data_IF_547476802102
#
_entry.id   IF_547476802102
#
_cell.length_a   1.000
_cell.length_b   1.000
_cell.length_c   1.000
_cell.angle_alpha   90.00
_cell.angle_beta   90.00
_cell.angle_gamma   90.00
#
_symmetry.space_group_name_H-M   'P 1'
#
loop_
_entity.id
_entity.type
_entity.pdbx_description
1 polymer ?
#
# COMPACT_ATOMS: atom_id res chain seq x y z
N UNK A 1 23.23 16.35 10.08
CA UNK A 1 23.06 17.28 8.90
C UNK A 1 21.70 16.04 8.30
N UNK A 2 20.29 15.69 8.31
CA UNK A 2 19.71 14.74 7.78
C UNK A 2 19.32 15.03 6.40
N UNK A 3 20.20 14.11 5.13
CA UNK A 3 19.84 14.37 3.80
C UNK A 3 18.52 13.59 3.63
N UNK A 4 17.49 13.88 2.90
CA UNK A 4 16.68 13.50 2.45
C UNK A 4 16.65 12.46 1.08
N UNK A 5 16.32 11.34 1.25
CA UNK A 5 16.17 10.45 -0.12
C UNK A 5 15.60 10.30 -0.88
N UNK A 6 15.62 10.42 -2.39
CA UNK A 6 14.20 10.37 -2.78
C UNK A 6 14.66 9.73 -4.15
N UNK A 7 13.65 8.75 -4.59
CA UNK A 7 13.91 7.43 -5.01
C UNK A 7 13.11 8.16 -6.36
N UNK A 8 13.38 8.32 -7.93
CA UNK A 8 12.27 9.08 -8.57
C UNK A 8 12.53 7.79 -9.68
N UNK A 9 11.56 7.41 -10.46
CA UNK A 9 11.08 5.94 -11.77
C UNK A 9 10.69 7.10 -12.74
N UNK A 10 10.84 6.76 -13.85
CA UNK A 10 10.66 7.20 -15.45
C UNK A 10 9.67 6.23 -15.14
N UNK A 11 8.03 6.94 -15.30
CA UNK A 11 6.95 6.05 -15.79
C UNK A 11 6.79 5.38 -17.03
N UNK A 12 7.80 5.90 -18.07
CA UNK A 12 7.33 5.43 -19.82
C UNK A 12 7.58 3.84 -20.11
N UNK A 13 8.62 3.14 -18.92
CA UNK A 13 8.56 1.84 -19.29
C UNK A 13 8.39 1.17 -17.66
N UNK A 14 6.71 1.03 -17.94
CA UNK A 14 6.47 -0.03 -16.36
C UNK A 14 6.20 -1.47 -16.93
N UNK A 15 6.99 -2.83 -16.27
CA UNK A 15 6.50 -3.75 -16.82
C UNK A 15 4.97 -4.41 -16.26
N UNK A 16 4.59 -4.87 -17.23
CA UNK A 16 3.29 -5.75 -17.11
C UNK A 16 3.22 -6.51 -16.46
N UNK A 17 3.03 -7.15 -15.72
CA UNK A 17 2.76 -8.52 -14.94
C UNK A 17 1.15 -8.35 -14.92
N UNK A 18 1.17 -9.82 -14.73
CA UNK A 18 -0.42 -10.34 -14.81
C UNK A 18 -0.37 -10.67 -13.61
N UNK A 19 -1.86 -10.35 -12.80
CA UNK A 19 -2.19 -11.12 -11.54
C UNK A 19 -2.69 -12.27 -11.88
N UNK A 20 -2.16 -13.46 -10.51
CA UNK A 20 -2.36 -14.69 -10.56
C UNK A 20 -4.20 -14.73 -10.71
N UNK A 21 -4.47 -15.82 -11.37
CA UNK A 21 -6.34 -15.45 -11.08
C UNK A 21 -6.70 -15.92 -10.02
N UNK A 22 -6.18 -16.53 -8.85
CA UNK A 22 -6.52 -16.65 -7.27
C UNK A 22 -6.51 -15.14 -6.54
N UNK A 23 -6.13 -14.26 -7.17
CA UNK A 23 -5.71 -12.65 -6.59
C UNK A 23 -6.91 -11.62 -7.42
N UNK A 24 -6.95 -10.52 -6.81
CA UNK A 24 -7.82 -9.69 -7.35
C UNK A 24 -7.30 -7.78 -6.81
N UNK A 25 -7.25 -7.17 -7.85
CA UNK A 25 -7.18 -5.84 -7.05
C UNK A 25 -8.87 -5.27 -6.11
N UNK A 26 -8.93 -4.60 -5.61
CA UNK A 26 -9.88 -3.84 -5.16
C UNK A 26 -9.04 -2.31 -4.00
N UNK A 27 -10.55 -1.50 -4.58
CA UNK A 27 -9.98 -0.29 -4.24
C UNK A 27 -10.91 -0.37 -2.33
N UNK A 28 -10.28 0.37 -1.82
CA UNK A 28 -11.06 1.12 -0.36
C UNK A 28 -12.40 1.27 -0.77
N UNK A 29 -13.19 1.14 0.20
CA UNK A 29 -14.90 1.05 -0.10
C UNK A 29 -15.37 -0.05 1.19
N UNK A 30 -14.78 -0.82 2.05
CA UNK A 30 -15.46 -1.29 3.07
C UNK A 30 -15.75 -0.20 4.42
N UNK A 31 -16.50 -0.63 5.70
CA UNK A 31 -16.28 0.15 6.62
C UNK A 31 -15.19 -0.19 7.73
N UNK A 32 -14.72 -1.40 7.29
CA UNK A 32 -13.50 -2.20 8.26
C UNK A 32 -11.68 -2.30 7.08
N UNK A 33 -12.56 -1.55 6.11
CA UNK A 33 -10.57 -1.77 5.43
C UNK A 33 -9.61 -0.13 5.93
N UNK A 34 -10.11 0.58 6.71
CA UNK A 34 -9.19 1.26 7.85
C UNK A 34 -8.35 -0.32 8.87
N UNK A 35 -8.74 -0.73 9.44
CA UNK A 35 -8.79 -2.31 10.43
C UNK A 35 -7.81 -2.87 9.50
N UNK A 36 -8.08 -3.44 8.20
CA UNK A 36 -7.60 -4.35 7.27
C UNK A 36 -6.13 -3.49 6.55
N UNK A 37 -6.17 -2.05 6.44
CA UNK A 37 -5.32 -1.85 6.26
C UNK A 37 -3.99 -1.48 7.05
N UNK A 38 -4.92 -1.24 8.60
CA UNK A 38 -3.92 -0.91 9.82
C UNK A 38 -2.86 -2.16 9.98
N UNK A 39 -3.58 -3.83 10.03
CA UNK A 39 -3.14 -4.92 9.86
C UNK A 39 -2.19 -5.24 8.78
N UNK A 40 -2.40 -5.01 8.05
CA UNK A 40 -1.39 -5.43 6.89
C UNK A 40 -0.34 -4.71 7.00
N UNK A 41 0.06 -3.26 7.02
CA UNK A 41 1.38 -2.43 7.20
C UNK A 41 1.84 -2.12 8.77
N UNK A 42 1.26 -2.96 9.47
CA UNK A 42 1.85 -3.44 10.55
C UNK A 42 2.40 -5.45 10.70
N UNK A 43 1.96 -5.67 9.79
CA UNK A 43 2.04 -6.83 9.61
C UNK A 43 4.12 -7.55 8.67
N UNK A 44 3.27 -5.84 8.19
CA UNK A 44 5.68 -5.51 7.25
C UNK A 44 6.14 -4.91 8.40
N UNK A 45 5.68 -4.65 8.86
CA UNK A 45 7.06 -3.87 10.49
C UNK A 45 7.11 -2.45 9.99
N UNK A 46 6.30 -2.01 9.51
CA UNK A 46 6.30 -0.39 9.32
C UNK A 46 5.65 0.30 10.62
N UNK A 47 4.46 -0.18 11.22
CA UNK A 47 3.95 0.16 12.71
C UNK A 47 4.50 -0.92 13.86
N UNK A 48 4.87 -0.41 15.23
CA UNK A 48 5.06 -1.15 16.25
C UNK A 48 3.78 -2.28 16.43
N UNK A 49 2.53 -1.60 16.38
CA UNK A 49 1.05 -2.24 17.11
C UNK A 49 0.47 -1.65 15.53
N UNK A 50 -0.90 -2.54 15.26
CA UNK A 50 -1.71 -1.63 14.50
C UNK A 50 -3.25 -0.60 15.08
N UNK A 51 -2.67 -0.55 16.41
CA UNK A 51 -3.34 1.13 17.01
C UNK A 51 -2.58 2.16 16.28
N UNK A 52 -1.16 2.17 16.36
CA UNK A 52 -0.17 3.30 15.94
C UNK A 52 -0.75 3.18 14.00
N UNK A 53 -0.34 2.24 13.71
CA UNK A 53 -1.05 2.46 12.05
C UNK A 53 -2.50 3.21 11.73
N UNK A 54 -3.26 2.62 12.70
CA UNK A 54 -4.57 3.28 12.65
C UNK A 54 -4.72 4.86 13.02
N UNK A 55 -4.05 5.12 14.11
CA UNK A 55 -3.25 6.62 14.31
C UNK A 55 -2.72 7.19 13.34
N UNK A 56 -2.13 6.89 12.39
CA UNK A 56 -1.33 7.60 11.24
C UNK A 56 -2.48 7.79 10.22
N UNK A 57 -3.08 6.27 9.94
CA UNK A 57 -4.58 6.07 8.81
C UNK A 57 -5.39 7.62 9.55
N UNK A 58 -5.97 7.49 10.57
CA UNK A 58 -6.91 8.64 11.11
C UNK A 58 -6.14 10.04 10.94
N UNK A 59 -5.15 10.42 11.23
CA UNK A 59 -4.27 12.00 10.82
C UNK A 59 -4.25 12.47 9.26
N UNK A 60 -4.64 11.00 8.66
CA UNK A 60 -3.15 10.92 7.02
C UNK A 60 -4.64 11.32 6.35
N UNK A 61 -5.11 10.21 6.08
CA UNK A 61 -6.28 9.27 5.43
C UNK A 61 -8.02 9.73 5.83
N UNK A 62 -8.04 9.68 6.92
CA UNK A 62 -9.81 9.98 7.23
C UNK A 62 -9.97 11.20 7.26
N UNK A 63 -9.17 12.54 7.08
CA UNK A 63 -10.13 13.33 6.65
C UNK A 63 -10.36 14.17 5.08
N UNK A 64 -9.69 13.13 4.44
CA UNK A 64 -9.77 13.42 2.95
C UNK A 64 -10.18 11.88 2.34
N UNK A 65 -11.79 11.62 2.85
CA UNK A 65 -13.08 10.93 2.70
C UNK A 65 -12.98 10.82 0.82
N UNK A 66 -13.03 11.68 0.46
CA UNK A 66 -12.98 11.56 -1.16
C UNK A 66 -11.75 11.08 -2.09
N UNK A 67 -10.58 11.15 -1.26
CA UNK A 67 -9.85 10.81 -2.03
C UNK A 67 -9.16 9.37 -1.65
N UNK A 68 -9.28 8.97 -0.28
CA UNK A 68 -9.00 7.79 0.49
C UNK A 68 -9.34 6.41 -0.52
N UNK A 69 -10.59 6.51 -1.32
CA UNK A 69 -11.26 5.55 -1.88
C UNK A 69 -10.68 5.29 -3.52
N UNK A 70 -9.98 6.18 -3.59
CA UNK A 70 -9.59 6.48 -4.89
C UNK A 70 -7.85 5.97 -4.77
N UNK A 71 -7.00 5.93 -3.95
CA UNK A 71 -5.54 6.13 -3.20
C UNK A 71 -5.51 4.45 -2.66
N UNK A 72 -6.05 4.11 -2.23
CA UNK A 72 -6.04 2.58 -1.45
C UNK A 72 -6.41 1.42 -2.19
N UNK A 73 -5.31 0.44 -2.39
CA UNK A 73 -5.68 0.02 -3.11
C UNK A 73 -5.48 -1.57 -2.19
N UNK A 74 -6.49 -3.05 -2.10
CA UNK A 74 -5.69 -4.24 -1.24
C UNK A 74 -5.74 -4.68 -2.89
N UNK A 75 -4.53 -5.73 -2.17
CA UNK A 75 -4.54 -7.35 -3.10
C UNK A 75 -5.38 -8.25 -2.53
N UNK A 76 -6.66 -8.72 -2.99
CA UNK A 76 -7.39 -9.49 -2.30
C UNK A 76 -7.05 -11.11 -2.68
N UNK A 77 -7.13 -11.94 -1.90
CA UNK A 77 -7.12 -13.68 -2.38
C UNK A 77 -8.59 -13.76 -2.93
N UNK A 78 -8.87 -14.92 -3.69
CA UNK A 78 -10.34 -15.31 -4.07
C UNK A 78 -11.01 -15.49 -2.83
N UNK A 79 -10.87 -16.09 -1.79
CA UNK A 79 -11.34 -16.15 -0.59
C UNK A 79 -11.75 -15.26 -0.21
N UNK A 80 -11.44 -13.82 -0.43
CA UNK A 80 -12.10 -12.64 0.31
C UNK A 80 -10.96 -11.56 1.04
N UNK A 81 -9.50 -12.63 1.43
CA UNK A 81 -8.84 -12.00 2.43
C UNK A 81 -8.03 -11.13 1.91
N UNK A 82 -7.79 -9.83 2.50
CA UNK A 82 -6.51 -9.04 1.88
C UNK A 82 -5.14 -9.21 1.96
N UNK A 83 -4.31 -9.84 1.00
CA UNK A 83 -2.68 -10.65 0.85
C UNK A 83 -2.02 -9.09 1.18
N UNK A 84 -2.40 -7.83 0.58
CA UNK A 84 -1.48 -6.52 0.50
C UNK A 84 -2.29 -6.08 0.43
N UNK A 85 -1.70 -4.26 0.29
CA UNK A 85 -2.22 -2.96 0.18
C UNK A 85 -1.10 -2.00 -0.24
N UNK A 86 -1.58 -1.34 -1.39
CA UNK A 86 -0.63 0.10 -1.71
C UNK A 86 -1.57 1.06 -1.32
N UNK A 87 -0.85 1.92 -1.25
CA UNK A 87 -1.27 3.48 -0.83
C UNK A 87 -0.61 4.63 -1.59
N UNK A 88 -1.28 5.57 -2.52
CA UNK A 88 -0.86 5.93 -3.48
C UNK A 88 -1.29 7.67 -2.80
N UNK A 89 -0.79 8.44 -2.06
CA UNK A 89 -1.02 9.56 -1.38
C UNK A 89 0.10 10.66 -1.96
N UNK A 90 -0.69 11.84 -1.06
CA UNK A 90 0.00 13.24 -0.80
C UNK A 90 1.22 13.51 0.09
N UNK A 91 2.40 13.58 -0.62
CA UNK A 91 3.74 13.76 0.62
C UNK A 91 3.97 15.22 0.01
N UNK A 92 3.59 16.42 1.15
CA UNK A 92 4.41 17.98 0.51
C UNK A 92 4.01 18.89 1.80
N UNK A 93 5.21 19.35 2.27
CA UNK A 93 5.00 20.52 3.24
C UNK A 93 4.80 22.19 1.73
N UNK A 94 4.21 22.22 1.59
CA UNK A 94 3.93 23.44 0.81
C UNK A 94 4.07 23.49 -0.61
N UNK A 95 4.69 23.31 -0.94
CA UNK A 95 5.72 23.74 -2.62
C UNK A 95 5.34 22.54 -3.62
N UNK A 96 5.51 21.35 -3.74
CA UNK A 96 4.51 20.31 -4.23
C UNK A 96 3.99 19.23 -3.62
N UNK A 97 2.85 19.14 -4.44
CA UNK A 97 2.24 17.59 -4.03
C UNK A 97 2.74 16.57 -4.84
N UNK A 98 3.94 15.83 -3.76
CA UNK A 98 4.53 14.85 -4.03
C UNK A 98 3.86 13.26 -4.10
N UNK A 99 4.18 12.54 -5.23
CA UNK A 99 3.04 11.03 -4.50
C UNK A 99 4.13 10.44 -3.88
N UNK A 100 3.64 9.87 -2.61
CA UNK A 100 4.36 8.69 -1.38
C UNK A 100 3.72 7.68 -1.57
N UNK A 101 4.34 6.58 -1.80
CA UNK A 101 3.93 5.12 -1.86
C UNK A 101 3.99 4.36 -1.02
N UNK A 102 3.12 3.95 -0.03
CA UNK A 102 3.25 2.77 0.99
C UNK A 102 2.73 1.89 0.29
N UNK A 103 4.03 0.71 0.23
CA UNK A 103 3.08 -0.71 0.01
C UNK A 103 3.34 -1.76 1.17
N UNK A 104 2.83 -2.34 1.65
CA UNK A 104 2.50 -3.51 2.63
C UNK A 104 2.10 -4.66 1.80
N UNK A 105 3.07 -5.73 1.90
CA UNK A 105 2.46 -6.80 1.11
C UNK A 105 2.89 -7.81 2.58
N UNK A 106 1.94 -8.77 2.97
CA UNK A 106 2.09 -9.53 3.79
C UNK A 106 2.34 -10.77 3.10
N UNK A 107 3.53 -11.62 3.25
CA UNK A 107 3.71 -12.92 2.37
C UNK A 107 2.70 -14.05 2.84
N UNK A 108 1.48 -14.19 2.44
CA UNK A 108 0.89 -15.59 1.62
C UNK A 108 1.99 -16.47 1.39
N UNK A 109 2.10 -17.44 2.64
CA UNK A 109 2.79 -18.77 2.22
C UNK A 109 2.69 -19.43 0.46
N UNK A 110 1.88 -18.66 -0.75
CA UNK A 110 1.90 -19.10 -1.67
C UNK A 110 2.47 -17.92 -2.73
N UNK A 111 2.78 -17.22 -1.54
CA UNK A 111 3.49 -15.45 -3.02
C UNK A 111 5.19 -15.90 -2.78
N UNK A 112 5.93 -15.94 -3.30
CA UNK A 112 7.29 -16.36 -3.70
C UNK A 112 7.57 -15.27 -4.40
N UNK A 113 8.32 -14.23 -4.17
CA UNK A 113 8.58 -13.30 -5.39
C UNK A 113 9.78 -13.94 -6.16
N UNK A 114 9.59 -14.25 -7.31
CA UNK A 114 10.92 -14.58 -8.05
C UNK A 114 11.62 -13.28 -8.54
N UNK A 115 12.67 -13.84 -7.97
CA UNK A 115 14.04 -12.35 -8.73
C UNK A 115 14.24 -12.20 -9.75
N UNK A 116 14.19 -11.59 -10.30
CA UNK A 116 14.93 -11.54 -11.70
C UNK A 116 16.24 -11.85 -11.93
N UNK A 117 16.85 -12.27 -10.66
CA UNK A 117 18.63 -12.91 -10.79
C UNK A 117 18.54 -14.06 -10.96
N UNK A 118 17.61 -14.97 -10.64
CA UNK A 118 17.71 -16.24 -10.71
C UNK A 118 17.51 -16.86 -12.47
N UNK A 119 18.44 -16.53 -12.98
CA UNK A 119 18.36 -17.67 -14.03
C UNK A 119 19.90 -18.62 -14.13
#
# INVERSE_FOLDING_TARGET
>A
MNTPLYMLHQLDDIPNNSLPNSYRFRLFRQKNDSETWAKIVTATGEFPDENKAIERFNNEFKPHPNEVPKRIIFLETSDGHAAGTATAWFGGNGIKKRLGVYIGLKSHQSFKVKNSGDR
#
